data_IF_415007042534
#
_entry.id   IF_415007042534
#
_cell.length_a   1.000
_cell.length_b   1.000
_cell.length_c   1.000
_cell.angle_alpha   90.00
_cell.angle_beta   90.00
_cell.angle_gamma   90.00
#
_symmetry.space_group_name_H-M   'P 1'
#
loop_
_entity.id
_entity.type
_entity.pdbx_description
1 polymer ?
#
# COMPACT_ATOMS: atom_id res chain seq x y z
N UNK A 1 -21.53 -21.36 8.21
CA UNK A 1 -21.99 -21.35 6.55
C UNK A 1 -20.84 -21.22 5.88
N UNK A 2 -20.15 -19.53 6.61
CA UNK A 2 -18.85 -19.45 5.97
C UNK A 2 -17.78 -20.43 5.80
N UNK A 3 -17.33 -21.19 6.73
CA UNK A 3 -16.13 -22.04 6.59
C UNK A 3 -16.75 -23.08 5.78
N UNK A 4 -17.52 -23.70 4.97
CA UNK A 4 -18.36 -24.39 4.00
C UNK A 4 -17.68 -23.72 2.75
N UNK A 5 -18.21 -22.11 2.92
CA UNK A 5 -17.99 -21.29 1.29
C UNK A 5 -16.67 -21.06 1.34
N UNK A 6 -15.51 -20.62 2.59
CA UNK A 6 -14.28 -20.70 2.42
C UNK A 6 -13.00 -21.96 1.81
N UNK A 7 -13.93 -22.83 2.62
CA UNK A 7 -13.08 -24.31 2.01
C UNK A 7 -13.77 -24.66 0.39
N UNK A 8 -15.06 -24.21 0.02
CA UNK A 8 -15.09 -24.61 -1.24
C UNK A 8 -14.62 -23.91 -2.49
N UNK A 9 -14.27 -22.28 -2.17
CA UNK A 9 -13.28 -21.39 -3.06
C UNK A 9 -11.71 -22.12 -2.78
N UNK A 10 -11.42 -22.14 -1.53
CA UNK A 10 -10.03 -23.02 -1.09
C UNK A 10 -9.88 -23.76 -1.87
N UNK A 11 -10.52 -24.95 -2.08
CA UNK A 11 -10.61 -26.30 -3.02
C UNK A 11 -10.88 -26.07 -4.42
N UNK A 12 -11.48 -25.67 -4.80
CA UNK A 12 -11.65 -24.81 -6.48
C UNK A 12 -10.20 -24.01 -6.22
N UNK A 13 -9.85 -23.53 -6.01
CA UNK A 13 -8.71 -22.57 -6.48
C UNK A 13 -7.58 -23.37 -6.55
N UNK A 14 -6.86 -24.76 -5.51
CA UNK A 14 -6.08 -25.50 -5.75
C UNK A 14 -6.39 -26.37 -6.99
N UNK A 15 -7.89 -27.11 -6.75
CA UNK A 15 -8.05 -27.73 -8.25
C UNK A 15 -8.00 -27.72 -9.06
N UNK A 16 -7.23 -26.00 -9.27
CA UNK A 16 -7.11 -25.64 -10.52
C UNK A 16 -6.01 -26.37 -11.53
N UNK A 17 -6.15 -26.02 -13.06
CA UNK A 17 -5.67 -26.67 -14.20
C UNK A 17 -4.21 -25.75 -14.03
N UNK A 18 -3.23 -26.61 -14.15
CA UNK A 18 -1.89 -25.75 -13.85
C UNK A 18 -1.56 -24.54 -15.27
N UNK A 19 -2.82 -24.51 -16.01
CA UNK A 19 -2.08 -23.48 -16.92
C UNK A 19 -3.04 -21.98 -16.26
N UNK A 20 -4.81 -22.46 -15.72
CA UNK A 20 -5.20 -21.40 -14.65
C UNK A 20 -4.16 -20.90 -13.28
N UNK A 21 -3.35 -21.64 -12.76
CA UNK A 21 -2.48 -21.06 -11.65
C UNK A 21 -1.39 -20.33 -12.36
N UNK A 22 -1.06 -20.76 -13.66
CA UNK A 22 -0.05 -20.03 -13.79
C UNK A 22 -0.40 -18.17 -14.71
N UNK A 23 -2.02 -18.29 -15.37
CA UNK A 23 -2.32 -17.25 -15.20
C UNK A 23 -3.06 -15.65 -13.88
N UNK A 24 -3.04 -16.32 -12.90
CA UNK A 24 -3.02 -16.04 -11.23
C UNK A 24 -1.80 -15.47 -11.22
N UNK A 25 -1.06 -16.46 -11.26
CA UNK A 25 0.57 -15.66 -11.15
C UNK A 25 0.71 -14.52 -12.16
N UNK A 26 0.13 -14.17 -13.54
CA UNK A 26 0.64 -13.39 -13.79
C UNK A 26 0.25 -12.05 -13.85
N UNK A 27 -1.45 -12.57 -13.33
CA UNK A 27 -2.20 -11.41 -12.44
C UNK A 27 -1.53 -10.82 -11.00
N UNK A 28 -1.08 -11.46 -10.29
CA UNK A 28 0.01 -11.35 -9.08
C UNK A 28 0.99 -10.56 -9.48
N UNK A 29 1.74 -11.06 -10.38
CA UNK A 29 3.21 -10.52 -11.02
C UNK A 29 2.63 -8.88 -11.42
N UNK A 30 1.47 -8.63 -12.03
CA UNK A 30 1.05 -7.73 -12.76
C UNK A 30 0.51 -6.43 -11.57
N UNK A 31 -0.35 -7.44 -10.79
CA UNK A 31 -0.51 -6.26 -9.55
C UNK A 31 0.10 -5.69 -8.87
N UNK A 32 1.55 -6.68 -8.72
CA UNK A 32 2.61 -5.89 -8.00
C UNK A 32 3.38 -4.87 -8.55
N UNK A 33 3.53 -5.32 -9.82
CA UNK A 33 4.14 -4.42 -10.72
C UNK A 33 3.57 -2.91 -10.82
N UNK A 34 2.46 -3.11 -11.11
CA UNK A 34 1.44 -1.81 -10.98
C UNK A 34 1.23 -0.99 -9.50
N UNK A 35 1.44 -1.75 -8.69
CA UNK A 35 1.46 -1.37 -7.04
C UNK A 35 2.79 -0.80 -6.70
N UNK A 36 3.76 -1.16 -7.35
CA UNK A 36 5.16 -0.73 -7.25
C UNK A 36 5.28 0.67 -8.03
N UNK A 37 5.20 0.52 -9.54
CA UNK A 37 4.70 1.77 -10.08
C UNK A 37 4.14 3.25 -9.28
N UNK A 38 3.14 2.56 -9.19
CA UNK A 38 1.80 3.39 -8.54
C UNK A 38 2.84 4.19 -7.10
N UNK A 39 3.28 2.86 -6.03
CA UNK A 39 4.46 3.09 -4.98
C UNK A 39 5.27 4.25 -5.42
N UNK A 40 6.02 4.08 -6.21
CA UNK A 40 7.55 5.11 -6.44
C UNK A 40 7.00 6.32 -7.20
N UNK A 41 6.25 6.13 -7.78
CA UNK A 41 5.42 7.07 -8.46
C UNK A 41 4.75 8.60 -7.64
N UNK A 42 3.63 7.68 -6.67
CA UNK A 42 2.78 8.74 -5.81
C UNK A 42 2.95 8.38 -4.37
N UNK A 43 4.30 7.70 -3.79
CA UNK A 43 4.52 7.80 -2.47
C UNK A 43 6.27 8.18 -2.74
N UNK A 44 7.08 8.79 -3.71
CA UNK A 44 8.44 9.47 -3.41
C UNK A 44 8.37 10.79 -2.48
N UNK A 45 7.62 11.33 -2.71
CA UNK A 45 7.75 12.25 -1.57
C UNK A 45 7.31 12.20 0.09
N UNK A 46 5.98 10.90 -0.22
CA UNK A 46 5.83 10.49 1.07
C UNK A 46 7.29 9.73 1.96
N UNK A 47 7.93 8.97 1.07
CA UNK A 47 9.25 8.70 1.80
C UNK A 47 10.08 9.72 2.02
N UNK A 48 10.33 10.57 0.95
CA UNK A 48 11.41 11.73 0.75
C UNK A 48 11.07 13.04 2.12
N UNK A 49 9.47 13.11 2.74
CA UNK A 49 9.16 14.39 3.58
C UNK A 49 9.93 13.63 4.99
N UNK A 50 10.10 12.29 5.13
CA UNK A 50 10.69 11.84 6.66
C UNK A 50 12.82 12.50 6.68
N UNK A 51 13.03 13.08 5.57
CA UNK A 51 14.63 13.80 5.59
C UNK A 51 14.66 14.75 5.29
N UNK A 52 14.73 16.13 5.23
CA UNK A 52 14.66 17.16 5.68
C UNK A 52 13.15 18.16 6.79
N UNK A 53 13.52 17.51 8.12
CA UNK A 53 13.83 18.22 9.44
C UNK A 53 11.99 18.67 9.39
N UNK A 54 10.91 17.18 9.79
CA UNK A 54 9.60 17.82 10.13
C UNK A 54 9.95 18.25 11.60
N UNK A 55 10.95 18.18 12.31
CA UNK A 55 11.26 19.42 13.80
C UNK A 55 11.21 20.83 13.01
N UNK A 56 11.86 21.09 12.42
CA UNK A 56 12.06 22.94 12.27
C UNK A 56 10.28 23.11 11.57
N UNK A 57 9.43 22.37 11.14
CA UNK A 57 8.58 22.69 10.30
C UNK A 57 7.23 22.52 11.66
N UNK A 58 7.33 22.06 12.37
CA UNK A 58 6.54 21.62 13.46
C UNK A 58 6.75 23.06 14.72
N UNK A 59 8.27 23.16 14.77
CA UNK A 59 8.82 24.97 15.71
C UNK A 59 7.99 26.23 15.14
N UNK A 60 8.46 25.97 13.92
CA UNK A 60 7.86 27.00 13.08
C UNK A 60 6.34 27.25 13.11
N UNK A 61 5.53 26.55 13.10
CA UNK A 61 3.98 26.26 13.30
C UNK A 61 3.90 26.67 14.99
N UNK A 62 4.60 26.12 16.07
CA UNK A 62 4.04 26.43 17.27
C UNK A 62 4.31 27.70 17.76
N UNK A 63 5.46 28.27 16.99
CA UNK A 63 5.53 29.23 17.47
C UNK A 63 4.85 30.97 16.93
N UNK A 64 4.39 30.57 15.71
CA UNK A 64 3.05 31.08 15.25
C UNK A 64 1.94 30.51 16.01
N UNK A 65 1.62 29.65 15.86
CA UNK A 65 0.16 29.82 16.88
C UNK A 65 0.47 30.35 18.20
N UNK A 66 1.93 30.26 19.11
CA UNK A 66 1.98 30.88 20.22
C UNK A 66 1.38 32.71 20.29
N UNK A 67 2.34 33.13 19.08
CA UNK A 67 2.29 34.52 18.85
C UNK A 67 1.30 35.27 18.65
N UNK A 68 0.06 34.55 18.08
CA UNK A 68 -1.10 34.87 17.43
C UNK A 68 -2.13 35.22 18.66
N UNK A 69 -2.26 34.39 19.92
CA UNK A 69 -2.67 34.24 20.67
C UNK A 69 -2.26 35.16 21.87
N UNK A 70 -1.17 35.87 21.74
CA UNK A 70 -0.89 36.65 23.15
C UNK A 70 -0.75 38.22 22.51
#
# INVERSE_FOLDING_TARGET
MIKKVFKFYYQGFINMSKQSKKLWLIIFIKLFIMFAILKVFFFPDILKTKYKTDKDRIEHIENQILKDYG
#
